data_IF_649719586414
#
_entry.id   IF_649719586414
#
_cell.length_a   1.000
_cell.length_b   1.000
_cell.length_c   1.000
_cell.angle_alpha   90.00
_cell.angle_beta   90.00
_cell.angle_gamma   90.00
#
_symmetry.space_group_name_H-M   'P 1'
#
loop_
_entity.id
_entity.type
_entity.pdbx_description
1 polymer ?
#
# COMPACT_ATOMS: atom_id res chain seq x y z
N UNK A 1 -12.11 0.21 2.08
CA UNK A 1 -11.70 1.42 1.86
C UNK A 1 -10.78 2.07 1.03
N UNK A 2 -11.07 2.82 -0.07
CA UNK A 2 -9.90 2.70 -0.81
C UNK A 2 -9.80 4.48 -1.97
N UNK A 3 -10.65 5.58 -1.28
CA UNK A 3 -10.69 6.74 -1.29
C UNK A 3 -10.56 7.54 -0.06
N UNK A 4 -10.24 8.00 0.29
CA UNK A 4 -9.80 9.10 1.53
C UNK A 4 -11.06 9.97 1.98
N UNK A 5 -12.26 9.99 0.89
CA UNK A 5 -12.89 11.13 1.35
C UNK A 5 -14.28 10.21 2.13
N UNK A 6 -14.06 8.64 1.84
CA UNK A 6 -15.04 7.44 2.15
C UNK A 6 -14.69 6.85 3.66
N UNK A 7 -13.64 8.20 4.33
CA UNK A 7 -13.19 7.86 5.73
C UNK A 7 -14.61 8.60 7.01
N UNK A 8 -14.90 9.87 6.48
CA UNK A 8 -15.58 10.36 7.37
C UNK A 8 -17.08 10.14 6.92
N UNK A 9 -17.59 9.59 5.26
CA UNK A 9 -18.46 9.14 5.38
C UNK A 9 -19.16 7.59 5.84
N UNK A 10 -18.46 7.03 6.20
CA UNK A 10 -18.48 5.52 6.82
C UNK A 10 -18.35 6.36 8.17
N UNK A 11 -17.70 6.81 8.79
CA UNK A 11 -17.56 7.49 10.14
C UNK A 11 -19.17 7.84 10.67
N UNK A 12 -19.68 8.79 10.17
CA UNK A 12 -21.15 9.16 9.93
C UNK A 12 -21.93 8.12 10.07
N UNK A 13 -21.71 7.10 9.05
CA UNK A 13 -22.76 6.21 8.63
C UNK A 13 -22.70 5.47 10.30
N UNK A 14 -21.44 4.72 10.77
CA UNK A 14 -21.77 4.25 12.19
C UNK A 14 -21.69 4.62 13.28
N UNK A 15 -21.65 6.20 13.40
CA UNK A 15 -22.24 6.97 14.61
C UNK A 15 -23.90 6.77 14.28
N UNK A 16 -24.20 7.25 13.27
CA UNK A 16 -25.52 7.36 13.11
C UNK A 16 -26.16 5.93 13.62
N UNK A 17 -25.66 5.06 13.41
CA UNK A 17 -25.95 3.38 13.61
C UNK A 17 -26.22 3.35 14.83
N UNK A 18 -25.40 3.93 15.36
CA UNK A 18 -25.00 3.72 17.36
C UNK A 18 -25.95 4.01 17.52
N UNK A 19 -26.21 5.40 17.56
CA UNK A 19 -26.76 6.39 18.06
C UNK A 19 -28.57 5.77 17.85
N UNK A 20 -28.97 5.21 16.83
CA UNK A 20 -30.05 4.83 16.34
C UNK A 20 -30.45 3.20 17.12
N UNK A 21 -29.44 2.83 17.41
CA UNK A 21 -29.15 1.46 18.13
C UNK A 21 -29.86 2.10 19.90
N UNK A 22 -28.80 3.08 20.16
CA UNK A 22 -29.14 3.42 21.93
C UNK A 22 -30.54 4.00 22.53
N UNK A 23 -31.38 4.52 20.99
CA UNK A 23 -32.74 4.77 21.11
C UNK A 23 -33.57 3.93 21.09
N UNK A 24 -33.36 2.30 21.38
CA UNK A 24 -33.73 0.93 21.56
C UNK A 24 -33.57 0.90 22.83
N UNK A 25 -35.02 1.00 24.13
CA UNK A 25 -34.86 0.45 25.44
C UNK A 25 -34.13 -0.94 25.50
N UNK A 26 -33.32 -0.79 26.86
CA UNK A 26 -32.58 -1.81 27.31
C UNK A 26 -31.47 -2.15 25.85
N UNK A 27 -30.80 -1.38 25.23
CA UNK A 27 -29.65 -1.52 24.26
C UNK A 27 -28.26 -0.43 24.82
N UNK A 28 -27.48 -1.11 24.73
CA UNK A 28 -26.47 0.31 25.09
C UNK A 28 -25.15 -0.47 23.98
N UNK A 29 -24.94 0.50 22.56
CA UNK A 29 -24.02 0.53 21.67
C UNK A 29 -23.11 1.72 21.63
N UNK A 30 -21.62 0.74 21.61
CA UNK A 30 -20.89 2.19 21.83
C UNK A 30 -19.35 2.12 20.58
N UNK A 31 -19.41 3.02 20.17
CA UNK A 31 -18.39 2.61 18.79
C UNK A 31 -16.62 2.56 19.20
N UNK A 32 -15.78 1.81 19.25
CA UNK A 32 -14.73 2.10 19.79
C UNK A 32 -13.34 1.88 18.26
N UNK A 33 -12.68 2.84 18.40
CA UNK A 33 -11.30 2.56 17.22
C UNK A 33 -11.84 3.43 16.31
N UNK A 34 -11.17 3.44 15.00
CA UNK A 34 -11.56 4.32 14.26
C UNK A 34 -10.55 4.21 12.82
N UNK A 35 -10.28 4.40 11.80
CA UNK A 35 -9.04 4.46 10.77
C UNK A 35 -7.76 4.79 11.43
N UNK A 36 -7.00 4.08 11.50
CA UNK A 36 -5.63 3.75 11.60
C UNK A 36 -4.88 4.23 10.43
N UNK A 37 -5.18 3.46 9.56
CA UNK A 37 -4.47 3.21 8.25
C UNK A 37 -4.76 3.87 7.17
N UNK A 38 -4.67 5.42 6.63
CA UNK A 38 -5.15 6.03 5.73
C UNK A 38 -5.12 4.94 4.11
N UNK A 39 -5.78 4.80 3.01
CA UNK A 39 -5.56 4.87 2.05
C UNK A 39 -4.33 4.97 1.22
N UNK A 40 -3.89 4.43 0.24
CA UNK A 40 -2.54 4.77 -0.36
C UNK A 40 -2.64 5.12 -1.79
N UNK A 41 -3.22 6.29 -2.46
CA UNK A 41 -3.67 6.29 -3.33
C UNK A 41 -2.09 6.02 -5.12
N UNK A 42 -2.17 5.89 -6.12
CA UNK A 42 -1.36 6.07 -7.10
C UNK A 42 -1.15 7.26 -7.06
N UNK A 43 -0.51 8.02 -6.17
CA UNK A 43 -0.50 9.78 -6.42
C UNK A 43 1.18 9.65 -7.48
N UNK A 44 1.51 11.24 -7.75
CA UNK A 44 2.72 10.72 -9.02
C UNK A 44 3.89 10.39 -8.34
N UNK A 45 4.06 10.58 -6.74
CA UNK A 45 5.07 9.86 -6.04
C UNK A 45 5.24 8.72 -6.29
N UNK A 46 3.87 7.73 -5.89
CA UNK A 46 4.30 6.58 -6.10
C UNK A 46 4.50 6.07 -6.93
N UNK A 47 3.78 6.50 -7.88
CA UNK A 47 3.77 6.37 -9.69
C UNK A 47 5.39 6.39 -10.04
N UNK A 48 5.92 7.61 -9.48
CA UNK A 48 7.67 7.08 -9.93
C UNK A 48 8.09 6.29 -9.39
N UNK A 49 8.23 5.83 -8.48
CA UNK A 49 8.90 4.64 -7.48
C UNK A 49 8.66 3.26 -8.50
N UNK A 50 6.89 3.25 -8.84
CA UNK A 50 6.30 1.98 -9.38
C UNK A 50 7.67 2.02 -10.53
N UNK A 51 7.41 2.98 -11.81
CA UNK A 51 8.12 3.07 -12.44
C UNK A 51 9.75 2.65 -12.51
N UNK A 52 11.00 3.26 -11.29
CA UNK A 52 11.44 2.70 -11.18
C UNK A 52 11.31 0.86 -10.91
N UNK A 53 10.79 0.54 -10.59
CA UNK A 53 10.64 -0.69 -10.11
C UNK A 53 10.20 -1.19 -11.66
N UNK A 54 9.69 -1.06 -12.54
CA UNK A 54 9.22 -1.55 -13.91
C UNK A 54 10.37 -1.13 -14.89
N UNK A 55 11.26 -0.16 -14.56
CA UNK A 55 12.63 0.11 -15.49
C UNK A 55 13.40 -1.39 -14.65
N UNK A 56 13.78 -1.57 -13.39
CA UNK A 56 14.78 -2.35 -12.95
C UNK A 56 14.79 -3.45 -13.19
N UNK A 57 13.11 -3.56 -13.40
CA UNK A 57 12.43 -5.33 -13.52
C UNK A 57 12.72 -5.50 -15.37
N UNK A 58 12.49 -4.32 -16.16
CA UNK A 58 12.78 -4.76 -17.82
C UNK A 58 14.09 -5.19 -17.94
N UNK A 59 15.24 -4.35 -17.07
CA UNK A 59 16.51 -5.04 -17.08
C UNK A 59 16.80 -6.34 -17.11
N UNK A 60 16.07 -7.13 -16.34
CA UNK A 60 16.48 -8.26 -15.63
C UNK A 60 15.19 -9.30 -16.45
N UNK A 61 14.15 -8.83 -17.52
CA UNK A 61 13.33 -9.33 -18.26
C UNK A 61 11.99 -10.10 -17.60
N UNK A 62 11.91 -8.72 -16.44
CA UNK A 62 10.16 -8.96 -15.89
C UNK A 62 9.60 -7.86 -16.33
N UNK A 63 8.67 -8.28 -16.71
CA UNK A 63 6.79 -7.38 -17.17
C UNK A 63 6.31 -7.27 -15.50
N UNK A 64 6.74 -5.93 -14.84
CA UNK A 64 5.93 -5.87 -13.53
C UNK A 64 4.73 -4.87 -13.68
N UNK A 65 4.09 -5.23 -13.06
CA UNK A 65 2.44 -4.71 -13.44
C UNK A 65 2.00 -4.41 -12.14
N UNK A 66 1.42 -2.85 -12.21
CA UNK A 66 0.45 -2.51 -11.24
C UNK A 66 -1.02 -3.36 -10.96
N UNK A 67 -1.29 -3.21 -10.05
CA UNK A 67 -2.96 -3.32 -10.09
C UNK A 67 -3.46 -2.88 -8.28
N UNK A 68 -4.57 -2.48 -8.37
CA UNK A 68 -5.17 -2.19 -6.98
C UNK A 68 -5.25 -2.95 -5.85
N UNK A 69 -5.46 -3.26 -4.77
CA UNK A 69 -5.75 -3.87 -3.49
C UNK A 69 -6.62 -3.26 -2.46
N UNK A 70 -7.33 -4.14 -2.16
CA UNK A 70 -8.45 -4.10 -1.02
C UNK A 70 -7.75 -3.97 0.33
N UNK A 71 -6.50 -4.99 0.26
CA UNK A 71 -5.61 -5.13 1.40
C UNK A 71 -4.98 -3.58 1.75
N UNK A 72 -4.54 -3.65 3.27
CA UNK A 72 -3.69 -2.34 3.62
C UNK A 72 -2.34 -3.19 4.24
N UNK A 73 -1.57 -2.48 4.39
CA UNK A 73 -0.30 -2.78 4.97
C UNK A 73 0.65 -1.43 5.25
N UNK A 74 1.57 -2.12 5.73
CA UNK A 74 2.63 -1.15 6.69
C UNK A 74 3.25 0.41 5.86
N UNK A 75 2.98 0.08 4.22
CA UNK A 75 3.35 1.11 3.11
C UNK A 75 2.12 2.16 3.23
N UNK A 76 1.07 1.94 3.75
CA UNK A 76 -0.20 2.91 4.05
C UNK A 76 0.12 4.07 5.06
N UNK A 77 1.13 3.53 6.18
CA UNK A 77 1.50 4.17 7.16
C UNK A 77 3.06 5.29 6.77
N UNK A 78 3.75 4.56 6.30
CA UNK A 78 4.63 5.22 5.38
C UNK A 78 4.19 6.55 4.05
N UNK A 79 3.15 6.35 3.70
CA UNK A 79 2.42 7.25 2.58
C UNK A 79 1.93 8.20 3.41
N UNK A 80 1.39 7.52 4.62
CA UNK A 80 0.35 8.85 5.23
C UNK A 80 1.99 9.77 6.34
N UNK A 81 2.58 9.09 6.32
CA UNK A 81 3.76 10.26 6.86
C UNK A 81 4.54 10.70 5.91
N UNK A 82 4.12 11.01 4.62
CA UNK A 82 5.47 11.60 3.41
C UNK A 82 5.76 10.79 2.64
N UNK A 83 6.05 9.06 2.92
CA UNK A 83 7.33 8.58 2.12
C UNK A 83 6.60 8.13 1.07
N UNK A 84 6.43 8.03 0.11
CA UNK A 84 6.24 7.15 -0.90
C UNK A 84 6.79 6.36 -1.44
N UNK A 85 6.21 4.99 -1.51
CA UNK A 85 6.35 3.96 -1.48
C UNK A 85 5.93 2.27 -2.52
N UNK A 86 6.42 1.72 -3.08
CA UNK A 86 5.70 0.28 -3.24
C UNK A 86 6.20 -0.53 -2.10
N UNK A 87 5.02 -1.63 -2.45
CA UNK A 87 4.96 -2.52 -1.69
C UNK A 87 4.94 -3.99 -2.71
N UNK A 88 4.63 -4.93 -1.47
CA UNK A 88 4.68 -6.31 -2.26
C UNK A 88 5.28 -7.02 -3.81
N UNK A 89 6.65 -6.17 -3.08
CA UNK A 89 7.83 -7.09 -3.85
C UNK A 89 8.42 -8.06 -3.33
N UNK A 90 8.19 -8.73 -2.79
CA UNK A 90 8.45 -10.35 -2.12
C UNK A 90 8.21 -11.25 -3.07
N UNK A 91 8.23 -12.29 -2.45
CA UNK A 91 7.68 -13.56 -3.92
C UNK A 91 6.64 -13.94 -4.22
N UNK A 92 7.16 -14.68 -5.32
CA UNK A 92 5.71 -14.61 -5.59
C UNK A 92 5.02 -15.95 -5.15
N UNK A 93 3.63 -15.73 -4.99
CA UNK A 93 2.91 -17.59 -4.04
C UNK A 93 1.20 -17.07 -4.20
N UNK A 94 0.46 -17.31 -3.96
CA UNK A 94 -0.90 -17.46 -3.89
C UNK A 94 -1.55 -18.11 -2.59
N UNK A 95 -2.55 -18.13 -2.78
CA UNK A 95 -3.96 -18.45 -1.82
C UNK A 95 -3.52 -17.93 -0.02
N UNK A 96 -3.56 -16.21 0.03
CA UNK A 96 -2.52 -15.55 1.16
C UNK A 96 -3.81 -15.67 2.12
N UNK A 97 -3.75 -15.92 2.74
CA UNK A 97 -4.43 -15.96 4.19
C UNK A 97 -5.20 -17.26 4.18
N UNK A 98 -4.76 -18.43 3.98
CA UNK A 98 -5.37 -20.04 4.23
C UNK A 98 -4.30 -21.04 4.21
N UNK A 99 -5.22 -21.96 4.54
CA UNK A 99 -3.94 -23.33 4.60
C UNK A 99 -3.22 -24.24 3.68
N UNK A 100 -3.76 -23.48 2.44
CA UNK A 100 -3.10 -23.63 1.50
C UNK A 100 -2.28 -22.70 0.80
N UNK A 101 -1.45 -21.50 1.51
CA UNK A 101 -0.71 -20.34 1.00
C UNK A 101 0.68 -21.19 0.99
N UNK A 102 0.76 -20.39 -0.54
CA UNK A 102 2.21 -21.03 -1.27
C UNK A 102 3.69 -20.11 -1.71
N UNK A 103 4.67 -20.04 -1.53
CA UNK A 103 5.63 -19.47 -2.37
C UNK A 103 6.12 -20.44 -3.10
N UNK A 104 6.56 -19.66 -4.81
CA UNK A 104 7.41 -20.01 -5.68
C UNK A 104 8.69 -20.18 -5.23
N UNK A 105 9.88 -21.24 -5.05
CA UNK A 105 10.64 -21.13 -4.52
C UNK A 105 11.79 -20.15 -5.38
N UNK A 106 11.57 -20.40 -6.25
CA UNK A 106 12.38 -19.57 -7.36
C UNK A 106 12.86 -18.28 -8.03
N UNK A 107 11.01 -17.79 -7.25
CA UNK A 107 11.30 -16.44 -7.15
C UNK A 107 11.86 -15.73 -5.97
N UNK A 108 12.00 -16.48 -5.27
CA UNK A 108 13.33 -15.65 -4.19
C UNK A 108 14.31 -15.46 -4.83
N UNK A 109 15.19 -15.82 -5.68
CA UNK A 109 16.23 -15.25 -6.38
C UNK A 109 16.02 -13.91 -7.32
N UNK A 110 14.91 -14.44 -7.95
CA UNK A 110 14.20 -13.59 -9.12
C UNK A 110 13.88 -11.95 -8.34
N UNK A 111 13.19 -12.00 -7.38
CA UNK A 111 13.20 -10.79 -6.25
C UNK A 111 13.94 -10.27 -5.63
N UNK A 112 15.55 -11.24 -5.24
CA UNK A 112 16.14 -10.63 -4.48
C UNK A 112 17.14 -10.01 -5.59
N UNK A 113 17.60 -10.48 -6.98
CA UNK A 113 17.31 -9.24 -7.87
C UNK A 113 17.54 -8.24 -8.07
N UNK A 114 15.78 -8.40 -8.38
CA UNK A 114 15.50 -7.06 -8.25
C UNK A 114 15.65 -5.77 -7.52
N UNK A 115 15.38 -6.31 -6.42
CA UNK A 115 15.96 -5.53 -5.17
C UNK A 115 17.34 -4.93 -5.10
N UNK A 116 18.20 -5.79 -5.67
CA UNK A 116 19.22 -4.97 -5.44
C UNK A 116 19.60 -4.64 -6.87
N UNK A 117 19.07 -4.41 -7.74
CA UNK A 117 19.11 -3.70 -8.87
C UNK A 117 18.53 -2.27 -8.69
N UNK A 118 17.43 -2.25 -8.15
CA UNK A 118 16.57 -1.02 -7.30
C UNK A 118 17.70 0.05 -6.19
N UNK A 119 18.27 -1.20 -5.45
CA UNK A 119 18.76 -0.81 -4.32
C UNK A 119 20.43 0.09 -5.09
N UNK A 120 21.03 -0.57 -5.75
CA UNK A 120 22.10 -0.35 -6.80
C UNK A 120 21.98 1.03 -7.71
N UNK A 121 20.78 1.72 -8.00
CA UNK A 121 20.70 2.53 -8.95
C UNK A 121 19.58 3.69 -7.96
N UNK A 122 19.12 3.66 -6.70
CA UNK A 122 19.24 4.16 -5.78
C UNK A 122 20.84 4.85 -4.89
N UNK A 123 21.32 4.02 -5.23
CA UNK A 123 22.86 4.36 -4.53
C UNK A 123 23.50 4.97 -5.76
N UNK A 124 23.31 4.42 -7.08
CA UNK A 124 24.36 5.86 -7.72
C UNK A 124 23.15 6.70 -7.87
N UNK A 125 22.35 7.30 -7.25
CA UNK A 125 21.51 8.33 -7.80
C UNK A 125 20.95 8.75 -9.57
N UNK A 126 21.09 7.47 -9.81
CA UNK A 126 20.00 7.09 -11.34
C UNK A 126 18.42 7.34 -10.94
N UNK A 127 18.16 6.46 -10.01
CA UNK A 127 16.59 6.80 -8.90
C UNK A 127 17.11 7.90 -7.73
N UNK A 128 16.55 9.06 -8.18
CA UNK A 128 16.29 10.31 -7.46
C UNK A 128 15.29 10.09 -6.21
N UNK A 129 15.43 9.34 -4.75
CA UNK A 129 14.75 9.50 -3.79
C UNK A 129 14.62 10.74 -3.61
N UNK A 130 15.27 11.98 -3.41
CA UNK A 130 15.21 13.24 -3.02
C UNK A 130 13.91 13.71 -3.55
N UNK A 131 13.62 13.71 -4.90
CA UNK A 131 13.11 14.36 -5.91
C UNK A 131 11.53 13.71 -5.70
N UNK A 132 11.47 12.09 -5.75
CA UNK A 132 10.38 11.49 -5.39
C UNK A 132 9.90 12.00 -3.98
N UNK A 133 10.42 12.08 -3.19
CA UNK A 133 10.27 12.52 -1.58
C UNK A 133 9.46 14.26 -2.01
N UNK A 134 10.04 14.74 -2.63
CA UNK A 134 10.01 16.11 -3.20
C UNK A 134 8.09 16.44 -3.74
N UNK A 135 8.10 15.16 -4.51
CA UNK A 135 6.43 14.99 -5.14
C UNK A 135 5.44 14.64 -4.65
N UNK A 136 5.68 13.87 -3.16
CA UNK A 136 4.97 13.45 -2.20
C UNK A 136 4.49 14.70 -1.19
N UNK A 137 5.61 15.76 -1.44
CA UNK A 137 4.61 16.88 -0.52
C UNK A 137 4.18 18.08 -1.05
N UNK A 138 3.50 17.47 -2.54
CA UNK A 138 2.75 18.50 -3.47
C UNK A 138 1.90 18.03 -3.44
N UNK A 139 1.28 16.53 -2.89
CA UNK A 139 -0.01 15.95 -2.66
C UNK A 139 -0.47 16.26 -1.65
#
# INVERSE_FOLDING_TARGET
MKETEDMAWIEAQLNALVDKLNLKDGIHAHLHGGFTRPPKPMAPANAQIFNWVRQAGGLLGQDIKWSPSGGVCEGNNLWASGCPNVDTLGVRGGDIHSDREFMKISSLVERARLSSVILMKLASGEFDAIAAKKLAAQC
#
